data_IF_760965216856
#
_entry.id   IF_760965216856
#
_cell.length_a   1.000
_cell.length_b   1.000
_cell.length_c   1.000
_cell.angle_alpha   90.00
_cell.angle_beta   90.00
_cell.angle_gamma   90.00
#
_symmetry.space_group_name_H-M   'P 1'
#
loop_
_entity.id
_entity.type
_entity.pdbx_description
1 polymer ?
#
# COMPACT_ATOMS: atom_id res chain seq x y z
N UNK A 1 19.96 -6.96 -5.17
CA UNK A 1 18.78 -6.42 -4.91
C UNK A 1 18.77 -5.32 -4.67
N UNK A 2 18.27 -4.08 -5.77
CA UNK A 2 18.84 -3.03 -5.10
C UNK A 2 18.09 -2.37 -4.54
N UNK A 3 18.46 -1.64 -2.99
CA UNK A 3 17.19 -1.10 -2.23
C UNK A 3 16.31 0.15 -2.71
N UNK A 4 15.58 -0.09 -3.73
CA UNK A 4 14.56 1.55 -4.45
C UNK A 4 15.11 2.43 -3.56
N UNK A 5 15.38 3.44 -4.34
CA UNK A 5 15.66 5.32 -3.76
C UNK A 5 13.88 5.39 -3.04
N UNK A 6 14.31 5.17 -1.99
CA UNK A 6 12.48 5.83 -1.80
C UNK A 6 12.06 7.20 -2.35
N UNK A 7 12.97 7.89 -2.37
CA UNK A 7 12.49 9.14 -3.20
C UNK A 7 11.58 8.80 -4.25
N UNK A 8 11.62 7.69 -5.19
CA UNK A 8 11.33 7.94 -6.82
C UNK A 8 9.43 6.66 -6.46
N UNK A 9 9.19 6.63 -5.45
CA UNK A 9 7.81 5.49 -5.58
C UNK A 9 7.13 6.49 -6.03
N UNK A 10 6.04 5.82 -6.81
CA UNK A 10 4.86 6.45 -6.85
C UNK A 10 3.63 6.57 -6.17
N UNK A 11 3.04 7.15 -6.17
CA UNK A 11 2.02 7.22 -5.46
C UNK A 11 0.96 5.86 -5.18
N UNK A 12 0.74 4.94 -5.77
CA UNK A 12 0.18 3.74 -5.53
C UNK A 12 1.46 2.88 -4.97
N UNK A 13 2.95 3.16 -4.68
CA UNK A 13 3.52 2.17 -4.52
C UNK A 13 3.92 2.70 -3.04
N UNK A 14 3.46 3.61 -2.98
CA UNK A 14 3.26 4.70 -1.40
C UNK A 14 1.75 4.38 -0.96
N UNK A 15 1.19 4.21 -1.51
CA UNK A 15 -0.12 3.45 -1.04
C UNK A 15 -0.13 1.79 -0.19
N UNK A 16 0.50 1.46 -1.20
CA UNK A 16 1.01 -0.36 -1.22
C UNK A 16 1.85 0.01 -0.37
N UNK A 17 2.94 -0.34 0.12
CA UNK A 17 3.51 0.05 1.02
C UNK A 17 2.88 0.22 2.40
N UNK A 18 2.62 1.45 2.57
CA UNK A 18 1.32 1.61 3.63
C UNK A 18 0.32 0.58 4.07
N UNK A 19 0.18 -0.18 3.28
CA UNK A 19 -1.03 -1.17 3.42
C UNK A 19 -0.42 -2.35 3.67
N UNK A 20 0.68 -3.16 3.04
CA UNK A 20 1.18 -4.12 3.86
C UNK A 20 2.04 -3.26 5.07
N UNK A 21 2.52 -2.51 5.20
CA UNK A 21 2.50 -2.31 6.40
C UNK A 21 1.78 -2.19 8.00
N UNK A 22 0.92 -1.95 7.39
CA UNK A 22 -0.65 -1.78 8.30
C UNK A 22 -0.90 -3.55 8.62
N UNK A 23 -1.36 -4.04 7.49
CA UNK A 23 -1.60 -5.39 7.98
C UNK A 23 -0.11 -6.56 8.81
N UNK A 24 0.91 -6.01 7.96
CA UNK A 24 2.12 -7.10 9.35
C UNK A 24 1.74 -6.37 10.56
N UNK A 25 1.67 -5.21 11.01
CA UNK A 25 1.02 -4.89 12.52
C UNK A 25 0.37 -5.49 12.85
N UNK A 26 -0.15 -6.44 12.13
CA UNK A 26 -1.50 -7.01 12.49
C UNK A 26 -3.08 -6.57 12.40
N UNK A 27 -3.37 -5.47 11.86
CA UNK A 27 -4.64 -4.92 11.30
C UNK A 27 -5.67 -6.05 10.68
N UNK A 28 -6.74 -6.02 10.70
CA UNK A 28 -7.10 -6.30 9.51
C UNK A 28 -7.23 -6.23 8.20
N UNK A 29 -7.66 -6.79 7.19
CA UNK A 29 -7.51 -6.13 5.66
C UNK A 29 -8.80 -5.25 5.88
N UNK A 30 -9.68 -5.27 6.47
CA UNK A 30 -10.62 -4.32 6.23
C UNK A 30 -10.14 -2.82 7.00
N UNK A 31 -9.66 -2.85 8.25
CA UNK A 31 -9.35 -1.73 8.89
C UNK A 31 -7.51 -1.03 8.18
N UNK A 32 -7.09 -1.75 7.85
CA UNK A 32 -5.85 -1.74 7.49
C UNK A 32 -6.59 -0.83 5.58
N UNK A 33 -7.22 -1.39 4.57
CA UNK A 33 -7.72 -0.53 3.65
C UNK A 33 -8.35 0.80 3.99
N UNK A 34 -9.31 1.12 5.35
CA UNK A 34 -9.85 2.63 5.68
C UNK A 34 -8.59 3.16 6.12
N UNK A 35 -7.75 2.87 7.04
CA UNK A 35 -6.91 3.55 7.80
C UNK A 35 -5.81 4.43 6.33
N UNK A 36 -5.45 3.40 5.44
CA UNK A 36 -4.62 3.74 4.59
C UNK A 36 -5.38 4.46 3.89
N UNK A 37 -6.59 4.24 3.49
CA UNK A 37 -7.39 5.11 2.67
C UNK A 37 -7.65 6.82 3.39
N UNK A 38 -8.07 7.14 4.81
CA UNK A 38 -7.75 8.07 5.74
C UNK A 38 -6.30 9.01 5.28
N UNK A 39 -5.66 7.99 5.25
CA UNK A 39 -4.35 8.71 5.63
C UNK A 39 -3.47 9.07 4.35
N UNK A 40 -3.94 8.62 3.14
CA UNK A 40 -4.10 9.26 1.87
C UNK A 40 -4.68 9.87 1.46
N UNK A 41 -6.01 10.14 1.82
CA UNK A 41 -7.25 11.26 0.96
C UNK A 41 -7.74 10.77 0.27
N UNK A 42 -7.76 9.09 0.06
CA UNK A 42 -8.44 8.49 -1.33
C UNK A 42 -9.48 7.14 -0.38
N UNK A 43 -10.26 6.70 -1.49
CA UNK A 43 -11.41 6.21 -0.73
C UNK A 43 -10.90 4.22 -0.71
N UNK A 44 -11.27 3.58 -0.46
CA UNK A 44 -11.50 2.29 0.08
C UNK A 44 -11.28 1.41 -1.10
N UNK A 45 -11.97 1.63 -1.81
CA UNK A 45 -11.78 1.09 -3.50
C UNK A 45 -10.76 1.40 -4.35
N UNK A 46 -10.41 2.73 -4.27
CA UNK A 46 -8.94 3.41 -4.46
C UNK A 46 -8.33 2.42 -4.08
N UNK A 47 -8.07 2.17 -2.76
CA UNK A 47 -6.57 1.39 -2.20
C UNK A 47 -6.69 0.36 -2.20
N UNK A 48 -7.87 -0.41 -2.66
CA UNK A 48 -8.02 -2.19 -3.25
C UNK A 48 -7.96 -2.26 -4.25
N UNK A 49 -8.17 -1.27 -5.47
CA UNK A 49 -7.48 -0.94 -6.71
C UNK A 49 -5.65 -1.46 -6.83
N UNK A 50 -5.02 0.11 -5.72
CA UNK A 50 -3.79 -0.70 -5.74
C UNK A 50 -3.21 -1.60 -5.13
N UNK A 51 -3.81 -2.14 -4.19
CA UNK A 51 -3.72 -3.57 -3.42
C UNK A 51 -3.78 -4.91 -4.76
N UNK A 52 -4.48 -4.37 -5.59
CA UNK A 52 -4.40 -5.38 -6.81
C UNK A 52 -3.05 -5.59 -7.92
N UNK A 53 -2.91 -3.92 -8.13
CA UNK A 53 -2.20 -3.50 -9.18
C UNK A 53 -0.76 -3.87 -8.33
N UNK A 54 -0.35 -3.95 -6.73
CA UNK A 54 1.30 -4.53 -6.30
C UNK A 54 1.11 -5.64 -6.41
N UNK A 55 -0.11 -6.11 -6.09
CA UNK A 55 0.35 -8.00 -6.18
C UNK A 55 0.36 -8.41 -7.48
N UNK A 56 -0.05 -8.09 -8.25
CA UNK A 56 0.54 -8.33 -10.12
C UNK A 56 1.36 -7.63 -10.74
N UNK A 57 2.27 -6.79 -10.11
CA UNK A 57 3.01 -6.40 -10.75
C UNK A 57 4.52 -6.68 -9.38
N UNK A 58 4.06 -7.47 -8.57
CA UNK A 58 5.25 -8.25 -7.45
C UNK A 58 5.94 -6.79 -6.66
N UNK A 59 5.54 -5.78 -6.68
CA UNK A 59 5.93 -4.53 -5.91
C UNK A 59 6.71 -5.25 -4.26
N UNK A 60 7.41 -5.27 -4.14
CA UNK A 60 8.25 -5.11 -3.02
C UNK A 60 7.56 -4.51 -1.89
N UNK A 61 7.25 -5.50 -0.62
CA UNK A 61 6.57 -4.66 0.47
C UNK A 61 6.98 -3.64 0.99
N UNK A 62 8.32 -3.75 1.10
CA UNK A 62 9.25 -2.21 1.24
C UNK A 62 10.42 -3.10 0.20
#
# INVERSE_FOLDING_TARGET
MTAFDQRQRTFHQRIFAALVTAQDAGASVAESRQHVAERFGVTTERVREVEQEGIEKQWPPL
#
